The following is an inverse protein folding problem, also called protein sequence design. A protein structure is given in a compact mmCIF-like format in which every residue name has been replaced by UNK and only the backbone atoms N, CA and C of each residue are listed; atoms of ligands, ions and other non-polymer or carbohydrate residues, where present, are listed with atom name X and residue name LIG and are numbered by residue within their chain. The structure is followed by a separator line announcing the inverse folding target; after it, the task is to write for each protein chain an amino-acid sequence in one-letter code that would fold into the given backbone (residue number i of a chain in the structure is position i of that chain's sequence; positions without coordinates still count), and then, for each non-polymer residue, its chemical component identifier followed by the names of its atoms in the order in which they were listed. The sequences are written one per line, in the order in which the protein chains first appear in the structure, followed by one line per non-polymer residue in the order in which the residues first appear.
data_IF_872507984469
#
_entry.id   IF_872507984469
#
_cell.length_a   1.000
_cell.length_b   1.000
_cell.length_c   1.000
_cell.angle_alpha   90.00
_cell.angle_beta   90.00
_cell.angle_gamma   90.00
#
_symmetry.space_group_name_H-M   'P 1'
#
loop_
_entity.id
_entity.type
_entity.pdbx_description
1 polymer ?
#
# COMPACT_ATOMS: atom_id res chain seq x y z
N UNK A 1 -13.68 -6.34 -41.11
CA UNK A 1 -14.19 -7.38 -39.98
C UNK A 1 -13.08 -6.67 -38.87
N UNK A 2 -11.97 -5.84 -39.24
CA UNK A 2 -11.32 -5.46 -38.07
C UNK A 2 -11.44 -3.72 -36.83
N UNK A 3 -12.85 -2.99 -37.48
CA UNK A 3 -12.81 -1.95 -36.96
C UNK A 3 -13.88 -1.49 -35.50
N UNK A 4 -14.73 -3.15 -35.36
CA UNK A 4 -15.43 -3.53 -34.52
C UNK A 4 -14.61 -4.42 -33.14
N UNK A 5 -13.87 -4.94 -33.76
CA UNK A 5 -12.79 -6.09 -32.63
C UNK A 5 -11.96 -4.64 -31.87
N UNK A 6 -11.51 -3.52 -32.64
CA UNK A 6 -10.37 -2.78 -32.21
C UNK A 6 -11.36 -1.71 -31.71
N UNK A 7 -12.87 -1.31 -31.73
CA UNK A 7 -13.44 -1.12 -31.03
C UNK A 7 -13.88 -1.31 -29.77
N UNK A 8 -13.52 -2.39 -29.11
CA UNK A 8 -14.04 -3.21 -27.88
C UNK A 8 -13.12 -3.43 -27.35
N UNK A 9 -11.73 -4.34 -27.75
CA UNK A 9 -10.83 -4.63 -26.84
C UNK A 9 -9.53 -3.37 -26.84
N UNK A 10 -10.00 -2.34 -27.42
CA UNK A 10 -8.76 -1.06 -27.15
C UNK A 10 -9.33 -0.44 -26.00
N UNK A 11 -10.60 -0.21 -25.66
CA UNK A 11 -10.97 0.59 -24.31
C UNK A 11 -10.84 -0.45 -23.19
N UNK A 12 -10.79 -2.11 -23.57
CA UNK A 12 -10.31 -3.02 -22.55
C UNK A 12 -8.78 -3.30 -21.88
N UNK A 13 -7.86 -2.76 -23.15
CA UNK A 13 -7.09 -2.80 -23.12
C UNK A 13 -6.35 -1.71 -22.01
N UNK A 14 -6.68 -0.76 -22.22
CA UNK A 14 -6.85 0.55 -21.89
C UNK A 14 -7.33 0.85 -20.64
N UNK A 15 -8.08 0.16 -20.10
CA UNK A 15 -8.64 0.00 -18.55
C UNK A 15 -7.70 -0.47 -17.76
N UNK A 16 -7.19 -1.74 -18.02
CA UNK A 16 -6.65 -3.01 -17.96
C UNK A 16 -4.77 -2.09 -17.26
N UNK A 17 -4.60 -1.50 -18.05
CA UNK A 17 -3.08 -0.55 -18.87
C UNK A 17 -3.05 0.76 -17.15
N UNK A 18 -4.40 1.04 -17.29
CA UNK A 18 -4.57 2.13 -16.39
C UNK A 18 -4.72 1.46 -14.88
N UNK A 19 -5.57 0.22 -14.50
CA UNK A 19 -5.54 -0.24 -13.97
C UNK A 19 -4.22 -0.90 -13.03
N UNK A 20 -2.98 -1.22 -14.24
CA UNK A 20 -1.66 -2.12 -13.94
C UNK A 20 -1.29 -0.59 -13.17
N UNK A 21 -0.61 0.23 -13.83
CA UNK A 21 0.10 1.84 -13.95
C UNK A 21 -0.36 2.15 -12.74
N UNK A 22 -1.59 2.05 -11.94
CA UNK A 22 -2.08 2.55 -11.03
C UNK A 22 -1.63 1.89 -9.68
N UNK A 23 -1.59 0.73 -10.07
CA UNK A 23 -0.64 -0.50 -8.71
C UNK A 23 0.65 -0.41 -8.96
N UNK A 24 0.98 -0.15 -9.88
CA UNK A 24 2.48 -0.03 -9.49
C UNK A 24 2.96 1.54 -9.18
N UNK A 25 2.29 2.84 -9.55
CA UNK A 25 2.31 4.13 -8.63
C UNK A 25 2.10 3.86 -7.52
N UNK A 26 1.13 3.03 -7.07
CA UNK A 26 0.61 2.81 -4.94
C UNK A 26 2.05 2.46 -5.05
N UNK A 27 2.71 0.97 -5.19
CA UNK A 27 3.80 0.55 -4.99
C UNK A 27 5.00 1.20 -4.91
N UNK A 28 5.13 1.78 -5.59
CA UNK A 28 6.51 2.82 -5.71
C UNK A 28 5.96 3.73 -4.65
N UNK A 29 5.13 4.71 -4.60
CA UNK A 29 4.43 5.80 -3.83
C UNK A 29 5.06 5.09 -2.09
N UNK A 30 4.45 3.54 -2.08
CA UNK A 30 4.32 3.41 -0.64
C UNK A 30 6.09 2.79 -0.25
N UNK A 31 6.65 2.25 -1.33
CA UNK A 31 8.44 1.93 -1.01
C UNK A 31 8.74 3.17 -0.79
N UNK A 32 8.81 4.47 -1.50
CA UNK A 32 9.42 5.70 -1.35
C UNK A 32 8.78 6.61 0.20
N UNK A 33 7.89 6.03 0.45
CA UNK A 33 7.40 6.48 1.95
C UNK A 33 7.92 5.63 2.97
N UNK A 34 8.15 4.74 2.53
CA UNK A 34 8.82 3.73 3.62
C UNK A 34 10.40 3.85 3.82
N UNK A 35 10.72 4.08 2.67
CA UNK A 35 12.34 3.87 2.65
C UNK A 35 12.72 5.87 2.47
N UNK A 36 12.45 6.41 3.05
CA UNK A 36 12.61 7.54 3.73
C UNK A 36 13.19 7.77 5.06
N UNK A 37 14.42 7.24 5.08
CA UNK A 37 15.18 6.28 6.25
C UNK A 37 15.94 7.13 6.66
N UNK A 38 16.34 8.20 5.72
CA UNK A 38 17.61 9.44 6.00
C UNK A 38 17.19 10.80 6.25
N UNK A 39 15.83 11.01 6.17
CA UNK A 39 15.15 11.88 6.82
C UNK A 39 15.34 11.62 8.30
N UNK A 40 16.47 12.08 9.07
CA UNK A 40 16.67 12.34 10.37
C UNK A 40 15.63 13.32 11.11
N UNK A 41 15.14 14.09 10.44
CA UNK A 41 14.20 15.13 10.64
C UNK A 41 12.58 14.87 10.97
N UNK A 42 12.10 15.52 11.81
CA UNK A 42 10.56 15.72 12.51
C UNK A 42 9.79 16.33 11.07
N UNK A 43 9.09 15.83 10.93
CA UNK A 43 8.13 16.29 9.91
C UNK A 43 6.66 16.35 10.16
N UNK A 44 6.17 16.81 9.54
CA UNK A 44 4.12 16.83 9.37
C UNK A 44 4.23 15.32 8.74
N UNK A 45 3.60 14.22 9.38
CA UNK A 45 3.38 13.21 8.65
C UNK A 45 2.02 13.04 8.55
N UNK A 46 1.46 11.68 7.45
CA UNK A 46 0.12 11.26 7.72
C UNK A 46 0.25 10.04 8.25
N UNK A 47 -0.63 9.65 9.57
CA UNK A 47 -0.20 8.31 10.19
C UNK A 47 -0.87 6.95 9.15
N UNK A 48 -1.81 8.04 8.59
CA UNK A 48 -2.61 6.54 8.50
C UNK A 48 -2.10 6.11 6.95
N UNK A 49 -1.61 7.34 6.23
CA UNK A 49 -0.48 6.96 4.95
C UNK A 49 0.51 5.74 5.30
N UNK A 50 1.17 5.91 6.77
CA UNK A 50 1.95 4.94 6.65
C UNK A 50 1.84 3.51 6.97
N UNK A 51 0.97 3.70 7.60
CA UNK A 51 0.04 1.92 8.28
C UNK A 51 -0.42 1.67 6.85
N UNK A 52 -1.09 2.01 6.18
CA UNK A 52 -1.71 1.86 4.41
C UNK A 52 -0.29 1.48 3.69
N UNK A 53 0.76 1.98 3.84
CA UNK A 53 2.08 1.41 2.65
C UNK A 53 2.47 0.09 3.54
N UNK A 54 2.51 0.28 4.70
CA UNK A 54 2.85 -0.90 5.91
C UNK A 54 1.59 -1.91 5.35
N UNK A 55 0.87 -2.10 4.82
CA UNK A 55 -0.78 -3.37 4.80
C UNK A 55 -0.25 -3.43 3.37
N UNK A 56 0.25 -2.33 2.18
CA UNK A 56 0.38 -2.80 1.02
C UNK A 56 1.61 -3.05 0.76
N UNK A 57 2.75 -3.05 1.33
CA UNK A 57 4.26 -4.09 1.60
C UNK A 57 3.54 -5.31 1.79
N UNK A 58 3.06 -5.59 2.78
CA UNK A 58 2.59 -6.97 3.77
C UNK A 58 1.66 -7.69 2.71
N UNK A 59 0.82 -7.01 1.64
CA UNK A 59 0.01 -7.66 0.85
C UNK A 59 -0.23 -9.22 0.52
N UNK A 60 1.57 -9.40 0.07
CA UNK A 60 1.37 -10.92 -0.30
C UNK A 60 1.40 -11.78 0.73
N UNK A 61 1.78 -10.92 2.15
CA UNK A 61 1.20 -12.33 3.36
C UNK A 61 -0.25 -12.45 3.78
N UNK A 62 -0.38 -11.66 3.47
CA UNK A 62 -1.83 -11.48 3.98
C UNK A 62 -3.00 -12.31 2.95
N UNK A 63 -2.03 -12.15 1.49
CA UNK A 63 -3.36 -12.85 1.05
C UNK A 63 -2.57 -14.20 0.38
N UNK A 64 -1.78 -15.12 1.37
CA UNK A 64 -1.23 -16.29 1.25
C UNK A 64 -2.39 -17.42 0.67
N UNK A 65 -2.36 -17.72 -0.18
CA UNK A 65 -2.79 -18.85 -0.72
C UNK A 65 -3.15 -20.47 -0.11
N UNK A 66 -1.96 -20.76 0.30
CA UNK A 66 -1.56 -21.73 1.35
C UNK A 66 -2.44 -21.74 2.59
N UNK A 67 -2.36 -20.94 3.65
CA UNK A 67 -2.95 -20.28 5.16
C UNK A 67 -4.06 -19.47 4.50
N UNK A 68 -5.01 -19.88 5.51
CA UNK A 68 -6.47 -19.10 5.51
C UNK A 68 -6.22 -17.37 5.23
N UNK A 69 -6.73 -16.62 4.16
CA UNK A 69 -7.19 -14.87 3.54
C UNK A 69 -7.29 -14.04 5.25
N UNK A 70 -6.48 -13.13 5.26
CA UNK A 70 -6.12 -12.43 6.50
C UNK A 70 -7.22 -11.45 6.36
N UNK A 71 -7.93 -11.17 6.74
CA UNK A 71 -9.23 -10.00 6.57
C UNK A 71 -8.70 -8.62 7.47
N UNK A 72 -8.33 -7.96 6.97
CA UNK A 72 -8.14 -6.02 7.16
C UNK A 72 -9.10 -5.29 7.43
N UNK A 73 -9.46 -5.07 8.44
CA UNK A 73 -10.58 -3.87 9.11
C UNK A 73 -9.94 -2.55 9.17
N UNK A 74 -10.01 -1.57 8.35
CA UNK A 74 -9.52 -0.41 8.65
C UNK A 74 -10.71 0.78 9.33
N UNK A 75 -10.36 1.06 10.80
CA UNK A 75 -11.27 1.69 11.22
C UNK A 75 -10.74 3.40 11.58
N UNK A 76 -10.21 4.17 10.82
CA UNK A 76 -9.51 5.20 10.98
C UNK A 76 -10.44 5.91 11.50
N UNK A 77 -9.69 7.13 12.54
CA UNK A 77 -10.52 8.06 13.13
C UNK A 77 -10.30 9.57 12.57
N UNK A 78 -10.59 10.75 12.53
CA UNK A 78 -9.78 12.21 12.04
C UNK A 78 -8.26 12.24 12.76
N UNK A 79 -7.63 12.26 11.98
CA UNK A 79 -6.54 12.47 12.84
C UNK A 79 -5.26 13.35 11.73
N UNK A 80 -5.27 14.89 12.67
CA UNK A 80 -3.91 15.72 11.73
C UNK A 80 -2.87 15.16 11.23
N UNK A 81 -2.16 15.78 10.39
CA UNK A 81 -0.75 15.74 10.30
C UNK A 81 -0.08 15.56 11.73
N UNK A 82 1.05 14.71 11.89
CA UNK A 82 1.73 14.98 12.67
C UNK A 82 3.38 15.03 13.12
N UNK A 83 4.05 15.79 13.92
CA UNK A 83 4.83 16.17 13.72
C UNK A 83 6.08 14.99 14.13
N UNK A 84 6.32 14.40 13.44
CA UNK A 84 7.39 13.25 13.98
C UNK A 84 8.01 12.53 13.06
N UNK A 85 8.79 11.53 13.26
CA UNK A 85 9.92 10.33 12.71
C UNK A 85 8.92 9.82 11.88
N UNK A 86 8.70 9.89 10.65
CA UNK A 86 7.56 8.97 9.64
C UNK A 86 8.49 7.97 9.81
N UNK A 87 9.76 7.85 9.12
CA UNK A 87 10.66 6.37 9.11
C UNK A 87 10.86 5.09 10.21
N UNK A 88 10.35 5.97 11.54
CA UNK A 88 10.27 5.03 12.39
C UNK A 88 9.39 4.49 12.76
N UNK A 89 8.31 4.67 12.54
CA UNK A 89 6.94 4.89 13.14
C UNK A 89 6.72 3.93 11.68
N UNK A 90 6.99 4.52 10.65
CA UNK A 90 7.16 2.94 9.75
C UNK A 90 7.54 1.80 10.22
N UNK A 91 8.71 1.55 10.98
CA UNK A 91 9.53 0.44 11.29
C UNK A 91 8.49 -0.26 12.35
N UNK A 92 7.97 0.63 13.37
CA UNK A 92 6.86 0.27 14.28
C UNK A 92 5.52 -0.18 13.41
N UNK A 93 5.27 0.26 12.84
CA UNK A 93 4.13 -0.62 12.08
C UNK A 93 4.42 -1.89 11.33
N UNK A 94 5.45 -1.75 10.78
CA UNK A 94 5.88 -2.92 9.75
C UNK A 94 6.24 -4.09 11.08
N UNK A 95 6.56 -4.12 12.41
CA UNK A 95 7.27 -5.20 13.24
C UNK A 95 5.45 -5.23 13.55
N UNK A 96 4.65 -4.43 13.68
CA UNK A 96 3.47 -4.72 14.63
C UNK A 96 2.74 -5.81 13.68
N UNK A 97 2.50 -5.53 12.66
CA UNK A 97 1.74 -5.84 11.44
C UNK A 97 2.13 -7.28 11.21
N UNK A 98 3.36 -7.43 10.66
CA UNK A 98 4.07 -8.35 11.00
C UNK A 98 3.70 -9.77 11.84
N UNK A 99 4.69 -9.40 13.30
CA UNK A 99 4.06 -10.13 14.25
C UNK A 99 2.30 -10.96 14.87
N UNK A 100 1.55 -9.71 14.30
CA UNK A 100 0.44 -10.33 13.89
C UNK A 100 -0.12 -11.25 12.79
N UNK A 101 0.74 -11.06 12.31
CA UNK A 101 0.42 -11.89 11.27
C UNK A 101 1.08 -13.14 11.05
N UNK A 102 2.07 -13.51 12.28
CA UNK A 102 3.07 -14.49 12.24
C UNK A 102 2.34 -15.00 13.49
N UNK A 103 1.68 -14.83 14.17
CA UNK A 103 0.49 -15.40 14.97
C UNK A 103 -0.39 -16.12 14.66
N UNK A 104 -0.85 -16.25 13.41
CA UNK A 104 -2.32 -16.74 13.12
C UNK A 104 -2.22 -18.27 12.44
#
# INVERSE_FOLDING_TARGET
MDLNFISHDLPEALASMKTGTERIWQIVLSLRTFARHDEAEMKAVDIHQGIDSTLLILQHRLKSEEWREIIVEKNYGYLPKLECHGAQLNQVFMNIISNAIDAV
#
